data_IF_176005664255
#
_entry.id   IF_176005664255
#
_cell.length_a   1.000
_cell.length_b   1.000
_cell.length_c   1.000
_cell.angle_alpha   90.00
_cell.angle_beta   90.00
_cell.angle_gamma   90.00
#
_symmetry.space_group_name_H-M   'P 1'
#
loop_
_entity.id
_entity.type
_entity.pdbx_description
1 polymer ?
#
# COMPACT_ATOMS: atom_id res chain seq x y z
N UNK A 1 -9.34 -0.23 26.01
CA UNK A 1 -10.04 -1.27 25.54
C UNK A 1 -11.35 -1.08 24.65
N UNK A 2 -11.56 -0.96 23.05
CA UNK A 2 -12.42 -0.73 22.75
C UNK A 2 -13.35 -1.81 21.79
N UNK A 3 -14.24 -2.78 22.64
CA UNK A 3 -14.78 -3.93 22.20
C UNK A 3 -15.08 -3.67 20.72
N UNK A 4 -14.85 -4.50 19.65
CA UNK A 4 -15.52 -4.77 18.46
C UNK A 4 -17.18 -5.51 18.23
N UNK A 5 -17.83 -4.58 18.10
CA UNK A 5 -19.33 -5.43 18.12
C UNK A 5 -19.06 -6.38 16.55
N UNK A 6 -19.29 -7.76 16.85
CA UNK A 6 -19.44 -8.90 15.03
C UNK A 6 -20.78 -8.09 14.65
N UNK A 7 -19.72 -8.14 13.57
CA UNK A 7 -20.65 -7.54 12.07
C UNK A 7 -22.28 -8.37 11.74
N UNK A 8 -22.17 -10.03 12.32
CA UNK A 8 -23.40 -10.43 12.09
C UNK A 8 -24.29 -9.77 13.01
N UNK A 9 -24.22 -9.40 14.38
CA UNK A 9 -25.05 -8.37 15.06
C UNK A 9 -26.10 -7.26 14.39
N UNK A 10 -25.23 -6.50 13.86
CA UNK A 10 -25.76 -5.62 12.99
C UNK A 10 -26.98 -5.91 12.05
N UNK A 11 -26.30 -7.03 11.31
CA UNK A 11 -27.09 -7.60 10.09
C UNK A 11 -28.20 -8.61 10.42
N UNK A 12 -28.61 -8.88 11.53
CA UNK A 12 -29.55 -9.80 11.71
C UNK A 12 -30.70 -8.82 11.29
N UNK A 13 -31.85 -10.01 10.89
CA UNK A 13 -33.23 -9.52 10.76
C UNK A 13 -33.55 -9.15 11.45
N UNK A 14 -34.49 -7.98 11.73
CA UNK A 14 -35.03 -7.53 13.20
C UNK A 14 -36.50 -8.78 12.77
N UNK A 15 -36.52 -9.43 14.20
CA UNK A 15 -37.36 -10.33 14.20
C UNK A 15 -38.82 -9.38 14.41
N UNK A 16 -39.88 -9.95 13.00
CA UNK A 16 -40.50 -9.61 12.93
C UNK A 16 -41.46 -9.31 13.78
N UNK A 17 -41.82 -8.29 15.01
CA UNK A 17 -42.92 -8.18 15.84
C UNK A 17 -44.26 -8.25 15.39
N UNK A 18 -45.18 -9.16 15.55
CA UNK A 18 -46.90 -9.31 14.90
C UNK A 18 -46.92 -7.71 15.27
N UNK A 19 -48.24 -7.51 14.37
CA UNK A 19 -48.45 -6.00 14.01
C UNK A 19 -49.15 -5.77 15.14
N UNK A 20 -48.69 -5.17 16.59
CA UNK A 20 -50.06 -4.24 17.67
C UNK A 20 -51.12 -3.50 16.63
N UNK A 21 -52.29 -3.74 17.66
CA UNK A 21 -53.59 -3.15 16.55
C UNK A 21 -53.73 -1.85 16.59
N UNK A 22 -54.23 -1.22 15.53
CA UNK A 22 -53.63 0.28 15.10
C UNK A 22 -54.26 0.99 16.05
N UNK A 23 -53.43 1.68 16.86
CA UNK A 23 -53.85 3.01 17.74
C UNK A 23 -54.20 3.97 16.47
N UNK A 24 -55.80 4.76 17.01
CA UNK A 24 -56.53 5.46 16.33
C UNK A 24 -55.85 7.07 16.18
N UNK A 25 -54.59 7.06 16.64
CA UNK A 25 -53.68 8.57 16.88
C UNK A 25 -53.18 8.59 15.82
N UNK A 26 -52.26 7.87 14.71
CA UNK A 26 -51.16 7.85 14.25
C UNK A 26 -51.30 9.30 13.38
N UNK A 27 -50.52 10.33 14.04
CA UNK A 27 -50.66 11.49 13.32
C UNK A 27 -49.52 11.17 12.25
N UNK A 28 -50.19 11.41 10.78
CA UNK A 28 -49.21 11.38 9.85
C UNK A 28 -48.01 11.64 10.01
N UNK A 29 -46.66 11.12 10.35
CA UNK A 29 -45.33 11.07 9.75
C UNK A 29 -45.06 12.11 8.79
N UNK A 30 -45.76 13.54 8.35
CA UNK A 30 -45.12 13.88 7.58
C UNK A 30 -43.25 14.41 7.73
N UNK A 31 -42.83 13.29 6.72
CA UNK A 31 -41.42 13.18 6.64
C UNK A 31 -41.17 14.54 5.54
N UNK A 32 -40.75 15.32 6.32
CA UNK A 32 -40.43 16.71 5.14
C UNK A 32 -39.48 16.56 3.96
N UNK A 33 -39.90 16.60 2.73
CA UNK A 33 -39.47 16.35 1.43
C UNK A 33 -37.91 16.36 1.70
N UNK A 34 -37.58 17.66 2.22
CA UNK A 34 -35.66 18.10 2.29
C UNK A 34 -34.94 16.62 3.19
N UNK A 35 -35.31 16.63 4.26
CA UNK A 35 -35.20 15.31 5.13
C UNK A 35 -34.49 14.31 4.53
N UNK A 36 -35.15 13.97 3.90
CA UNK A 36 -34.96 12.71 2.97
C UNK A 36 -34.35 13.04 1.88
N UNK A 37 -34.13 14.22 1.36
CA UNK A 37 -32.99 14.66 0.17
C UNK A 37 -32.01 15.20 1.25
N UNK A 38 -31.62 15.15 2.40
CA UNK A 38 -30.68 15.58 3.41
C UNK A 38 -29.56 14.15 3.34
N UNK A 39 -30.58 13.02 3.69
CA UNK A 39 -30.58 11.89 4.03
C UNK A 39 -29.91 10.80 2.92
N UNK A 40 -30.29 11.08 1.28
CA UNK A 40 -30.05 10.59 0.09
C UNK A 40 -28.31 11.54 -0.03
N UNK A 41 -28.52 12.64 0.15
CA UNK A 41 -27.04 13.46 0.09
C UNK A 41 -26.09 12.96 0.87
N UNK A 42 -26.17 12.65 2.13
CA UNK A 42 -25.37 12.15 3.12
C UNK A 42 -25.14 10.45 2.47
N UNK A 43 -25.73 10.11 2.08
CA UNK A 43 -25.74 8.28 1.76
C UNK A 43 -24.56 8.77 0.71
N UNK A 44 -24.91 9.32 -0.79
CA UNK A 44 -24.40 9.39 -1.30
C UNK A 44 -23.11 10.02 -1.32
N UNK A 45 -22.64 10.88 -0.49
CA UNK A 45 -21.66 11.22 0.08
C UNK A 45 -20.36 10.38 0.80
N UNK A 46 -21.07 9.56 1.39
CA UNK A 46 -20.69 8.79 2.57
C UNK A 46 -20.02 7.51 1.21
N UNK A 47 -20.93 7.25 0.60
CA UNK A 47 -20.54 5.80 -1.36
C UNK A 47 -19.16 6.45 -1.73
N UNK A 48 -19.19 7.35 -1.75
CA UNK A 48 -18.26 7.96 -2.68
C UNK A 48 -16.77 8.10 -1.79
N UNK A 49 -16.85 8.53 -0.71
CA UNK A 49 -15.71 8.23 0.25
C UNK A 49 -15.27 6.99 0.43
N UNK A 50 -16.06 5.93 0.86
CA UNK A 50 -15.90 4.65 0.63
C UNK A 50 -15.16 4.18 -0.33
N UNK A 51 -15.80 4.22 -1.67
CA UNK A 51 -15.58 4.29 -2.92
C UNK A 51 -13.98 4.29 -2.93
N UNK A 52 -13.10 5.97 -2.92
CA UNK A 52 -12.39 6.66 -2.63
C UNK A 52 -11.33 5.84 -1.93
N UNK A 53 -11.51 5.49 -0.80
CA UNK A 53 -10.83 4.54 0.49
C UNK A 53 -10.67 3.33 -0.07
N UNK A 54 -11.38 2.64 -0.84
CA UNK A 54 -11.44 1.07 -1.19
C UNK A 54 -10.69 1.10 -2.51
N UNK A 55 -10.65 2.28 -3.40
CA UNK A 55 -10.21 2.38 -4.60
C UNK A 55 -8.33 2.63 -4.31
N UNK A 56 -8.42 3.46 -3.36
CA UNK A 56 -6.70 3.99 -2.67
C UNK A 56 -6.10 2.31 -1.87
N UNK A 57 -6.92 1.88 -1.17
CA UNK A 57 -6.60 1.03 -0.18
C UNK A 57 -5.95 -0.74 -1.19
N UNK A 58 -7.05 -0.42 -2.36
CA UNK A 58 -6.16 -1.18 -3.77
C UNK A 58 -5.51 -1.15 -4.33
N UNK A 59 -4.69 0.15 -4.93
CA UNK A 59 -3.54 0.37 -4.87
C UNK A 59 -2.60 0.16 -4.51
N UNK A 60 -2.65 0.45 -2.70
CA UNK A 60 -1.81 0.22 -2.18
C UNK A 60 -1.63 -2.00 -1.99
N UNK A 61 -2.72 -2.00 -1.81
CA UNK A 61 -2.60 -3.65 -1.64
C UNK A 61 -2.17 -4.60 -3.61
N UNK A 62 -1.97 -3.93 -4.08
CA UNK A 62 -1.65 -4.58 -5.33
C UNK A 62 0.10 -4.05 -5.36
N UNK A 63 0.61 -2.75 -4.84
CA UNK A 63 2.22 -2.06 -4.97
C UNK A 63 2.25 -3.33 -3.92
N UNK A 64 2.13 -3.44 -2.26
CA UNK A 64 2.41 -4.62 -1.91
C UNK A 64 2.43 -6.12 -2.19
N UNK A 65 1.57 -6.20 -2.97
CA UNK A 65 1.28 -7.83 -3.91
C UNK A 65 2.34 -7.61 -4.86
N UNK A 66 2.55 -7.14 -6.02
CA UNK A 66 3.75 -6.94 -6.55
C UNK A 66 4.99 -6.74 -5.87
N UNK A 67 5.27 -5.94 -5.23
CA UNK A 67 6.31 -5.85 -4.18
C UNK A 67 6.62 -7.43 -3.72
N UNK A 68 5.77 -8.08 -3.00
CA UNK A 68 6.33 -9.36 -2.54
C UNK A 68 6.62 -10.53 -3.63
N UNK A 69 5.81 -10.47 -4.51
CA UNK A 69 6.13 -11.26 -5.35
C UNK A 69 6.96 -10.84 -6.68
N UNK A 70 7.26 -10.31 -7.02
CA UNK A 70 8.45 -8.90 -7.36
C UNK A 70 9.64 -9.67 -6.44
N UNK A 71 9.69 -9.53 -5.20
CA UNK A 71 10.92 -9.62 -4.58
C UNK A 71 11.11 -11.34 -3.90
N UNK A 72 10.00 -12.10 -4.54
CA UNK A 72 10.25 -13.74 -4.05
C UNK A 72 11.12 -13.70 -5.09
N UNK A 73 10.67 -13.30 -6.44
CA UNK A 73 10.71 -13.88 -8.20
C UNK A 73 12.54 -13.47 -7.74
N UNK A 74 12.96 -11.92 -7.45
CA UNK A 74 14.21 -11.72 -7.44
C UNK A 74 15.28 -12.51 -6.01
N UNK A 75 14.42 -13.05 -5.32
CA UNK A 75 15.07 -13.86 -4.27
C UNK A 75 15.40 -15.39 -4.78
N UNK A 76 14.86 -15.31 -6.00
CA UNK A 76 15.52 -16.67 -6.94
C UNK A 76 17.23 -16.56 -7.67
N UNK A 77 17.10 -15.40 -8.08
CA UNK A 77 18.57 -14.84 -8.48
C UNK A 77 19.90 -13.92 -7.69
N UNK A 78 20.47 -14.43 -7.44
CA UNK A 78 21.32 -13.39 -6.75
C UNK A 78 21.90 -11.92 -7.99
N UNK A 79 21.74 -12.74 -8.90
CA UNK A 79 22.40 -11.91 -10.32
C UNK A 79 21.51 -10.71 -10.45
N UNK A 80 20.60 -10.92 -9.91
CA UNK A 80 20.02 -9.33 -10.07
C UNK A 80 20.62 -8.13 -8.81
N UNK A 81 21.31 -8.27 -8.22
CA UNK A 81 21.31 -7.15 -6.95
C UNK A 81 22.52 -6.37 -7.73
N UNK A 82 23.61 -7.16 -8.23
CA UNK A 82 24.47 -6.69 -9.05
C UNK A 82 24.71 -6.13 -10.02
N UNK A 83 23.56 -6.47 -11.12
CA UNK A 83 22.89 -5.75 -12.06
C UNK A 83 22.28 -4.48 -11.87
N UNK A 84 21.69 -4.14 -10.54
CA UNK A 84 20.73 -3.24 -10.02
C UNK A 84 22.16 -2.61 -9.80
N UNK A 85 22.81 -2.12 -9.17
CA UNK A 85 23.71 -1.68 -8.32
C UNK A 85 24.64 -1.11 -9.99
N UNK A 86 25.11 -2.20 -10.71
CA UNK A 86 25.83 -1.68 -11.94
C UNK A 86 25.10 -0.61 -12.46
N UNK A 87 23.99 -0.77 -12.62
CA UNK A 87 22.83 0.31 -13.39
C UNK A 87 22.95 1.69 -12.74
N UNK A 88 22.95 1.44 -11.47
CA UNK A 88 23.03 2.34 -10.83
C UNK A 88 23.97 3.46 -10.74
N UNK A 89 25.41 2.69 -10.48
CA UNK A 89 26.73 3.28 -10.55
C UNK A 89 27.00 3.83 -12.07
N UNK A 90 26.29 3.17 -13.17
CA UNK A 90 26.59 4.08 -14.03
C UNK A 90 25.38 5.07 -14.42
N UNK A 91 24.54 5.15 -13.72
CA UNK A 91 23.50 6.17 -13.54
C UNK A 91 23.90 7.93 -12.93
N UNK A 92 24.55 7.21 -12.00
CA UNK A 92 24.90 8.28 -11.14
C UNK A 92 26.77 8.37 -10.89
N UNK A 93 27.21 8.31 -12.06
CA UNK A 93 28.51 8.14 -12.42
C UNK A 93 29.10 9.64 -11.67
N UNK A 94 28.19 10.51 -12.52
CA UNK A 94 28.62 11.56 -11.38
C UNK A 94 29.07 12.46 -10.08
N UNK A 95 27.86 11.93 -9.62
CA UNK A 95 28.04 11.92 -8.52
C UNK A 95 28.65 11.46 -7.14
N UNK A 96 29.75 10.38 -8.00
CA UNK A 96 30.81 9.73 -6.92
C UNK A 96 30.08 8.58 -6.69
N UNK A 97 29.52 7.47 -6.41
CA UNK A 97 29.06 6.54 -5.46
C UNK A 97 30.13 6.01 -4.58
N UNK A 98 29.69 6.20 -3.07
CA UNK A 98 30.48 6.02 -2.14
C UNK A 98 30.35 4.66 -1.53
N UNK A 99 29.06 4.30 -1.29
CA UNK A 99 29.03 3.16 -0.77
C UNK A 99 27.38 2.62 -1.22
N UNK A 100 27.48 1.08 -1.13
CA UNK A 100 25.99 0.56 -1.22
C UNK A 100 25.69 -0.21 0.38
N UNK A 101 24.30 -0.48 1.05
CA UNK A 101 23.77 -0.74 1.29
C UNK A 101 22.96 -1.66 1.26
N UNK A 102 22.50 -2.92 1.73
CA UNK A 102 21.89 -4.21 1.39
C UNK A 102 21.55 -5.19 2.18
N UNK A 103 20.58 -5.85 1.97
CA UNK A 103 20.49 -6.85 3.66
C UNK A 103 21.73 -7.78 3.54
N UNK A 104 21.92 -8.11 5.00
CA UNK A 104 22.95 -9.11 4.92
C UNK A 104 23.28 -10.13 4.11
N UNK A 105 21.84 -10.97 3.86
CA UNK A 105 22.06 -11.99 2.78
C UNK A 105 22.02 -11.98 1.56
N UNK A 106 22.56 -10.77 0.81
CA UNK A 106 22.34 -10.14 -0.39
C UNK A 106 24.27 -9.99 -0.34
N UNK A 107 24.51 -9.91 0.90
CA UNK A 107 26.27 -9.50 -0.03
C UNK A 107 27.27 -10.66 -0.82
N UNK A 108 26.77 -11.62 -0.76
CA UNK A 108 27.64 -12.30 -1.28
C UNK A 108 27.29 -11.91 -2.82
N UNK A 109 26.53 -11.79 -3.32
CA UNK A 109 25.94 -11.33 -4.40
C UNK A 109 27.05 -10.00 -4.89
N UNK A 110 27.39 -9.52 -3.54
CA UNK A 110 28.46 -8.35 -4.09
C UNK A 110 29.36 -8.67 -4.27
N UNK A 111 30.05 -9.84 -3.90
CA UNK A 111 31.27 -9.95 -3.76
C UNK A 111 32.39 -9.40 -4.88
N UNK A 112 32.06 -9.38 -6.12
CA UNK A 112 33.06 -8.89 -7.34
C UNK A 112 32.71 -6.99 -7.56
N UNK A 113 31.96 -6.43 -6.31
CA UNK A 113 31.58 -5.38 -6.61
C UNK A 113 32.73 -4.12 -6.24
N UNK A 114 32.64 -3.26 -7.09
CA UNK A 114 33.88 -2.18 -7.19
C UNK A 114 33.33 -1.05 -5.64
N UNK A 115 32.34 -1.23 -5.04
CA UNK A 115 32.03 -0.89 -4.12
C UNK A 115 31.51 -0.78 -2.92
N UNK A 116 32.22 0.07 -1.95
CA UNK A 116 32.02 -1.10 0.01
C UNK A 116 30.13 -0.68 -0.03
N UNK A 117 30.50 -2.70 -0.04
CA UNK A 117 29.14 -3.14 0.36
C UNK A 117 28.92 -2.95 2.23
N UNK A 118 27.85 -2.47 2.31
CA UNK A 118 27.41 -2.03 3.97
C UNK A 118 26.47 -2.97 4.72
N UNK A 119 26.21 -4.15 5.39
CA UNK A 119 24.77 -4.86 5.80
C UNK A 119 24.31 -4.07 6.31
N UNK A 120 22.60 -4.62 6.04
CA UNK A 120 21.67 -3.28 6.67
C UNK A 120 20.72 -4.47 7.22
N UNK A 121 19.93 -4.24 8.79
CA UNK A 121 19.07 -5.21 8.66
C UNK A 121 17.75 -4.48 8.74
N UNK A 122 18.07 -3.73 8.30
CA UNK A 122 16.02 -2.66 8.30
C UNK A 122 16.23 -2.98 6.68
N UNK A 123 16.88 -3.05 6.00
CA UNK A 123 16.50 -3.25 4.33
C UNK A 123 16.12 -4.61 4.04
N UNK A 124 15.40 -5.25 3.23
CA UNK A 124 14.63 -6.38 2.56
C UNK A 124 15.50 -6.98 2.10
N UNK A 125 15.20 -8.03 1.84
CA UNK A 125 16.26 -8.79 0.46
C UNK A 125 15.74 -8.51 -0.49
N UNK A 126 17.00 -8.08 -1.62
CA UNK A 126 16.70 -7.35 -2.80
C UNK A 126 16.69 -6.05 -2.84
N UNK A 127 16.36 -5.11 -1.71
CA UNK A 127 16.42 -3.99 -1.65
C UNK A 127 17.80 -3.27 -1.76
N UNK A 128 17.97 -2.09 -2.09
CA UNK A 128 19.61 -1.32 -2.41
C UNK A 128 19.04 -0.20 -2.00
N UNK A 129 20.31 0.48 -1.28
CA UNK A 129 20.14 2.11 -0.77
C UNK A 129 22.04 2.17 -1.39
N UNK A 130 21.63 3.19 -2.37
CA UNK A 130 23.03 3.53 -2.75
C UNK A 130 23.70 4.68 -1.96
N UNK A 131 24.75 5.29 -1.76
CA UNK A 131 24.96 6.23 -1.19
C UNK A 131 26.37 6.97 -1.75
N UNK A 132 25.99 7.75 -2.06
CA UNK A 132 26.56 8.85 -3.30
C UNK A 132 27.15 10.07 -2.25
N UNK A 133 28.56 10.64 -2.15
CA UNK A 133 29.20 11.79 -1.67
C UNK A 133 28.12 13.22 -1.71
N UNK A 134 26.99 13.20 -2.52
CA UNK A 134 26.33 14.64 -1.90
C UNK A 134 24.69 13.96 -1.83
N UNK A 135 24.90 12.87 -1.37
CA UNK A 135 23.25 12.61 -1.40
C UNK A 135 22.71 10.96 -1.24
N UNK A 136 22.20 10.59 -1.04
CA UNK A 136 21.44 8.88 -1.40
C UNK A 136 20.04 8.64 -2.49
N UNK A 137 20.43 7.81 -2.88
CA UNK A 137 19.21 7.24 -3.70
C UNK A 137 18.79 6.27 -3.12
N UNK A 138 17.39 6.13 -3.09
CA UNK A 138 16.60 4.71 -2.60
C UNK A 138 16.43 4.17 -3.62
N UNK A 139 17.13 2.72 -4.00
CA UNK A 139 16.50 1.49 -5.18
C UNK A 139 16.02 0.61 -4.28
N UNK A 140 15.11 1.06 -3.37
CA UNK A 140 14.91 -0.36 -2.49
C UNK A 140 13.58 -0.42 -3.61
N UNK A 141 13.21 -2.13 -3.78
CA UNK A 141 11.97 -2.72 -4.81
C UNK A 141 11.04 -1.88 -4.94
N UNK A 142 10.30 -1.68 -3.91
CA UNK A 142 8.79 -0.33 -3.78
C UNK A 142 9.00 0.89 -4.92
N UNK A 143 9.89 1.45 -4.43
CA UNK A 143 10.52 2.63 -5.18
C UNK A 143 10.97 2.20 -6.94
N UNK A 144 11.39 1.52 -6.92
CA UNK A 144 11.86 0.64 -8.19
C UNK A 144 10.58 0.61 -9.09
N UNK A 145 9.51 -0.31 -8.27
CA UNK A 145 8.14 -0.75 -8.94
C UNK A 145 7.33 0.68 -9.32
N UNK A 146 7.27 1.99 -8.45
CA UNK A 146 6.77 2.76 -7.92
C UNK A 146 7.03 3.67 -9.45
N UNK A 147 8.44 3.83 -9.67
CA UNK A 147 9.06 4.70 -11.08
C UNK A 147 8.39 3.97 -12.36
N UNK A 148 8.46 2.37 -12.33
CA UNK A 148 8.19 1.61 -13.70
C UNK A 148 6.95 1.58 -13.89
N UNK A 149 5.94 2.32 -12.67
CA UNK A 149 4.45 2.15 -13.32
C UNK A 149 4.45 3.25 -13.24
N UNK A 150 4.31 4.52 -13.15
CA UNK A 150 4.78 5.75 -13.04
C UNK A 150 5.01 6.21 -14.59
N UNK A 151 6.14 5.78 -15.26
CA UNK A 151 6.63 6.14 -16.74
C UNK A 151 5.55 5.08 -17.93
N UNK A 152 4.43 4.33 -17.32
CA UNK A 152 3.16 3.59 -17.97
C UNK A 152 1.94 4.46 -18.02
N UNK A 153 1.96 5.76 -17.40
CA UNK A 153 0.87 6.69 -17.92
C UNK A 153 1.49 7.48 -18.92
#
# INVERSE_FOLDING_TARGET
MREFRSLASVLAPVDAQAPDEPDAHSEPLCVKDDAIETVLSDARFLRAHLREAVDAAFDDLINDVAAEVVGRELRMQPADIANIIEAAVHRYRFETPVRVRVHPHDMDALADCALEAVPDGDLKRGDVFLELRDGAVDLRLGVRLERLLQQRR
#
